data_IF_937701127373
#
_entry.id   IF_937701127373
#
_cell.length_a   1.000
_cell.length_b   1.000
_cell.length_c   1.000
_cell.angle_alpha   90.00
_cell.angle_beta   90.00
_cell.angle_gamma   90.00
#
_symmetry.space_group_name_H-M   'P 1'
#
loop_
_entity.id
_entity.type
_entity.pdbx_description
1 polymer ?
#
# COMPACT_ATOMS: atom_id res chain seq x y z
N UNK A 1 38.40 -2.40 57.10
CA UNK A 1 37.32 -1.25 56.69
C UNK A 1 37.31 -0.47 55.14
N UNK A 2 36.67 -1.17 54.25
CA UNK A 2 36.41 -1.00 52.92
C UNK A 2 34.83 -0.80 52.66
N UNK A 3 34.86 0.35 51.98
CA UNK A 3 33.24 0.67 51.82
C UNK A 3 32.68 -0.06 50.53
N UNK A 4 31.41 -0.65 50.28
CA UNK A 4 30.89 -1.01 49.11
C UNK A 4 30.68 -0.09 48.34
N UNK A 5 30.78 -0.32 46.90
CA UNK A 5 30.05 0.65 46.31
C UNK A 5 29.01 -0.22 45.63
N UNK A 6 27.52 0.27 45.83
CA UNK A 6 26.74 -0.49 45.15
C UNK A 6 26.72 0.50 43.17
N UNK A 7 26.52 -0.54 42.61
CA UNK A 7 26.41 0.37 40.87
C UNK A 7 25.32 -0.58 40.98
N UNK A 8 24.01 0.20 40.35
CA UNK A 8 23.14 0.22 39.90
C UNK A 8 23.32 0.18 38.57
N UNK A 9 23.15 -1.00 37.47
CA UNK A 9 22.85 -1.13 36.45
C UNK A 9 21.58 -1.39 35.53
N UNK A 10 20.68 -0.69 35.85
CA UNK A 10 18.74 -0.52 35.30
C UNK A 10 19.72 -0.26 33.47
N UNK A 11 19.35 -0.94 33.02
CA UNK A 11 19.68 -0.94 31.24
C UNK A 11 18.74 -1.28 30.79
N UNK A 12 17.05 -0.53 30.42
CA UNK A 12 16.45 -1.00 29.74
C UNK A 12 16.14 -2.22 28.32
N UNK A 13 15.53 -2.92 28.74
CA UNK A 13 15.10 -3.65 27.79
C UNK A 13 14.28 -3.16 27.03
N UNK A 14 14.26 -2.92 25.54
CA UNK A 14 13.99 -2.40 24.33
C UNK A 14 13.03 -3.39 23.62
N UNK A 15 11.13 -2.84 24.28
CA UNK A 15 10.24 -3.60 23.35
C UNK A 15 11.00 -3.36 21.93
N UNK A 16 10.84 -4.73 21.51
CA UNK A 16 10.85 -5.25 20.28
C UNK A 16 9.31 -5.06 19.71
N UNK A 17 8.61 -4.13 19.18
CA UNK A 17 7.92 -3.79 18.77
C UNK A 17 7.95 -4.52 17.27
N UNK A 18 7.01 -5.79 17.17
CA UNK A 18 7.73 -6.32 16.31
C UNK A 18 6.69 -5.57 14.94
N UNK A 19 7.26 -5.25 13.95
CA UNK A 19 7.20 -4.46 12.25
C UNK A 19 6.48 -5.57 12.42
N UNK A 20 4.96 -5.51 12.11
CA UNK A 20 4.01 -6.67 11.27
C UNK A 20 3.70 -6.08 9.52
N UNK A 21 5.01 -7.21 8.99
CA UNK A 21 5.34 -6.37 7.82
C UNK A 21 3.93 -6.89 7.01
N UNK A 22 2.80 -5.61 6.91
CA UNK A 22 1.48 -5.76 5.45
C UNK A 22 2.30 -6.84 4.88
N UNK A 23 2.03 -8.29 4.48
CA UNK A 23 2.30 -9.15 3.76
C UNK A 23 1.10 -8.89 2.71
N UNK A 24 1.20 -7.91 1.91
CA UNK A 24 0.20 -7.73 0.36
C UNK A 24 0.77 -6.46 -0.28
N UNK A 25 1.25 -6.29 -0.16
CA UNK A 25 1.97 -4.77 -1.24
C UNK A 25 1.48 -5.52 -2.74
N UNK A 26 0.54 -4.74 -3.32
CA UNK A 26 0.40 -5.26 -4.55
C UNK A 26 1.60 -4.29 -5.60
N UNK A 27 1.84 -5.50 -6.87
CA UNK A 27 2.81 -4.60 -7.70
C UNK A 27 2.38 -4.45 -9.01
N UNK A 28 2.72 -3.83 -9.32
CA UNK A 28 2.09 -3.17 -10.89
C UNK A 28 3.40 -3.09 -11.59
N UNK A 29 3.23 -3.79 -13.18
CA UNK A 29 4.29 -3.86 -13.65
C UNK A 29 4.77 -2.18 -14.47
N UNK A 30 5.95 -2.29 -14.41
CA UNK A 30 6.68 -1.04 -14.98
C UNK A 30 6.97 -1.09 -16.15
N UNK A 31 6.36 0.27 -17.23
CA UNK A 31 6.80 0.64 -18.32
C UNK A 31 8.28 0.93 -18.79
N UNK A 32 8.95 0.69 -18.13
CA UNK A 32 10.62 1.91 -18.36
C UNK A 32 11.03 0.56 -19.28
N UNK A 33 12.20 1.43 -19.83
CA UNK A 33 12.72 0.96 -20.93
C UNK A 33 14.13 1.09 -20.49
N UNK A 34 15.17 -0.13 -20.91
CA UNK A 34 16.13 -0.05 -20.25
C UNK A 34 17.46 0.64 -20.89
N UNK A 35 18.01 1.82 -20.46
CA UNK A 35 18.68 2.80 -20.82
C UNK A 35 20.34 2.10 -20.97
N UNK A 36 21.04 2.56 -22.16
CA UNK A 36 22.38 1.82 -21.66
C UNK A 36 22.82 2.78 -20.85
N UNK A 37 23.72 2.53 -20.03
CA UNK A 37 24.93 3.47 -19.18
C UNK A 37 26.07 3.53 -19.44
N UNK A 38 26.57 2.56 -19.21
CA UNK A 38 28.12 2.01 -19.89
C UNK A 38 28.30 0.96 -20.12
N UNK A 39 29.20 0.37 -20.28
CA UNK A 39 30.41 -0.65 -20.52
C UNK A 39 31.67 -1.14 -19.79
N UNK A 40 31.87 -1.96 -18.43
CA UNK A 40 32.70 -2.12 -18.66
C UNK A 40 33.75 -3.51 -19.61
N UNK A 41 35.06 -3.36 -19.74
CA UNK A 41 35.24 -4.51 -21.19
C UNK A 41 36.40 -4.87 -20.21
N UNK A 42 36.65 -6.50 -20.58
CA UNK A 42 37.47 -7.08 -20.68
C UNK A 42 38.07 -7.68 -21.52
N UNK A 43 39.14 -8.18 -22.00
CA UNK A 43 39.80 -9.00 -23.05
C UNK A 43 38.88 -10.18 -23.73
N UNK A 44 38.04 -10.72 -23.38
CA UNK A 44 37.77 -11.67 -23.75
C UNK A 44 35.41 -11.70 -23.72
N UNK A 45 35.12 -10.29 -23.43
CA UNK A 45 33.97 -10.05 -23.16
C UNK A 45 33.65 -8.62 -22.67
N UNK A 46 32.81 -8.52 -22.03
CA UNK A 46 31.84 -6.92 -21.26
C UNK A 46 30.92 -7.30 -20.75
N UNK A 47 30.63 -6.91 -19.79
CA UNK A 47 29.50 -6.39 -18.83
C UNK A 47 29.18 -4.93 -19.59
N UNK A 48 27.57 -4.80 -19.89
CA UNK A 48 26.90 -3.95 -20.24
C UNK A 48 26.08 -3.75 -19.19
N UNK A 49 26.21 -2.28 -18.91
CA UNK A 49 25.11 -1.72 -17.67
C UNK A 49 24.43 -0.93 -18.24
N UNK A 50 22.74 -1.01 -17.62
CA UNK A 50 21.52 -0.10 -17.44
C UNK A 50 20.55 0.05 -16.92
N UNK A 51 20.27 1.13 -17.14
CA UNK A 51 19.46 1.48 -16.14
C UNK A 51 17.99 1.65 -16.30
N UNK A 52 16.60 1.55 -15.23
CA UNK A 52 15.31 1.58 -15.86
C UNK A 52 14.75 2.80 -14.74
N UNK A 53 14.15 3.97 -15.32
CA UNK A 53 13.96 5.35 -14.73
C UNK A 53 12.45 5.04 -14.77
N UNK A 54 11.78 5.31 -13.72
CA UNK A 54 10.20 5.37 -13.43
C UNK A 54 9.93 7.22 -13.51
N UNK A 55 9.65 7.77 -14.00
CA UNK A 55 9.31 9.46 -13.97
C UNK A 55 10.14 10.00 -13.87
N UNK A 56 11.48 9.64 -14.04
CA UNK A 56 13.42 10.02 -13.95
C UNK A 56 14.04 9.39 -12.60
N UNK A 57 13.16 8.75 -12.01
CA UNK A 57 13.43 8.53 -10.22
C UNK A 57 14.42 6.73 -11.12
N UNK A 58 15.49 6.76 -10.49
CA UNK A 58 16.20 5.43 -10.76
C UNK A 58 15.29 4.24 -9.94
N UNK A 59 14.97 3.09 -10.64
CA UNK A 59 13.92 2.27 -10.09
C UNK A 59 14.57 1.26 -10.31
N UNK A 60 15.24 0.46 -11.33
CA UNK A 60 16.56 -0.19 -11.19
C UNK A 60 17.81 -0.26 -12.36
N UNK A 61 18.55 -1.04 -11.67
CA UNK A 61 19.88 -1.45 -12.89
C UNK A 61 19.91 -2.48 -13.07
N UNK A 62 20.41 -3.11 -14.41
CA UNK A 62 20.62 -4.31 -14.82
C UNK A 62 22.27 -4.41 -15.43
N UNK A 63 23.17 -5.89 -15.28
CA UNK A 63 24.07 -5.79 -15.89
C UNK A 63 23.84 -7.21 -16.87
N UNK A 64 24.38 -7.16 -18.22
CA UNK A 64 24.29 -8.29 -19.00
C UNK A 64 25.74 -8.14 -19.72
N UNK A 65 26.16 -9.51 -19.33
CA UNK A 65 27.44 -10.16 -19.69
C UNK A 65 27.53 -10.42 -21.51
N UNK A 66 28.77 -9.95 -22.23
CA UNK A 66 28.64 -10.61 -23.75
C UNK A 66 30.23 -11.22 -23.83
N UNK A 67 30.43 -11.86 -25.03
CA UNK A 67 31.14 -12.22 -25.49
C UNK A 67 31.62 -13.69 -24.22
N UNK A 68 32.34 -13.77 -23.67
CA UNK A 68 32.91 -14.73 -22.64
C UNK A 68 32.08 -14.59 -21.63
N UNK A 69 31.55 -13.54 -21.02
CA UNK A 69 30.98 -13.57 -20.13
C UNK A 69 28.73 -13.62 -20.68
N UNK A 70 28.87 -14.21 -21.70
CA UNK A 70 27.40 -14.23 -22.01
C UNK A 70 26.60 -15.02 -20.68
N UNK A 71 25.05 -14.51 -20.57
CA UNK A 71 24.22 -15.21 -19.91
C UNK A 71 25.07 -15.07 -18.39
N UNK A 72 25.48 -14.33 -17.98
CA UNK A 72 25.86 -14.00 -16.37
C UNK A 72 25.31 -12.29 -16.74
N UNK A 73 24.10 -12.30 -15.70
CA UNK A 73 23.29 -11.07 -15.66
C UNK A 73 23.03 -11.08 -14.12
N UNK A 74 22.84 -9.78 -13.74
CA UNK A 74 22.42 -9.66 -12.58
C UNK A 74 21.40 -8.01 -12.84
N UNK A 75 20.37 -8.09 -11.63
CA UNK A 75 19.72 -7.10 -12.06
C UNK A 75 19.41 -6.83 -10.15
N UNK A 76 19.32 -5.20 -10.11
CA UNK A 76 19.18 -4.65 -8.85
C UNK A 76 17.99 -3.70 -8.70
N UNK A 77 16.50 -4.21 -8.57
CA UNK A 77 16.09 -2.99 -8.03
C UNK A 77 16.25 -2.04 -6.77
N UNK A 78 15.96 -0.89 -6.99
CA UNK A 78 15.85 -0.15 -6.21
C UNK A 78 14.54 -0.19 -4.59
N UNK A 79 14.65 0.18 -3.86
CA UNK A 79 13.28 0.62 -2.44
C UNK A 79 12.37 0.79 -3.06
N UNK A 80 11.26 0.23 -2.74
CA UNK A 80 9.71 0.31 -3.79
C UNK A 80 9.22 -0.39 -4.79
N UNK A 81 10.22 -0.82 -5.58
CA UNK A 81 10.57 -1.91 -6.75
C UNK A 81 11.24 -3.16 -6.55
N UNK A 82 10.92 -4.27 -7.32
CA UNK A 82 11.30 -5.46 -7.43
C UNK A 82 11.05 -5.88 -8.56
N UNK A 83 11.42 -7.44 -9.18
CA UNK A 83 11.29 -7.73 -10.39
C UNK A 83 10.87 -9.27 -10.60
N UNK A 84 10.09 -9.52 -11.89
CA UNK A 84 9.95 -10.90 -12.15
C UNK A 84 10.48 -11.41 -13.42
N UNK A 85 10.61 -12.25 -14.10
CA UNK A 85 11.33 -13.38 -15.30
C UNK A 85 12.37 -13.68 -15.03
N UNK A 86 13.17 -13.56 -16.83
CA UNK A 86 14.60 -13.58 -16.34
C UNK A 86 15.78 -12.67 -15.75
N UNK A 87 16.72 -12.74 -14.70
CA UNK A 87 17.20 -11.75 -14.53
C UNK A 87 18.25 -11.02 -15.97
N UNK A 88 18.23 -12.05 -17.58
CA UNK A 88 18.70 -11.36 -18.46
C UNK A 88 17.61 -10.26 -18.87
N UNK A 89 16.48 -10.67 -18.88
CA UNK A 89 15.49 -9.89 -19.25
C UNK A 89 14.11 -9.89 -18.22
N UNK A 90 14.46 -8.65 -17.23
CA UNK A 90 13.59 -8.75 -16.32
C UNK A 90 12.38 -7.69 -16.35
N UNK A 91 10.94 -8.01 -16.05
CA UNK A 91 9.99 -7.00 -15.88
C UNK A 91 10.30 -6.71 -14.12
N UNK A 92 10.53 -4.75 -14.50
CA UNK A 92 10.52 -4.48 -13.33
C UNK A 92 8.93 -4.03 -12.86
N UNK A 93 8.91 -4.19 -11.65
CA UNK A 93 7.61 -3.86 -10.91
C UNK A 93 7.50 -3.21 -9.54
N UNK A 94 6.65 -2.15 -9.73
CA UNK A 94 6.68 -1.61 -8.54
C UNK A 94 5.59 -1.52 -7.34
N UNK A 95 6.17 -1.46 -6.24
CA UNK A 95 5.12 -1.59 -5.27
C UNK A 95 4.35 -0.87 -4.65
N UNK A 96 3.18 -0.64 -5.42
CA UNK A 96 1.90 -0.11 -4.55
C UNK A 96 1.70 -0.36 -3.15
N UNK A 97 1.29 1.09 -2.81
CA UNK A 97 0.96 1.25 -1.36
C UNK A 97 -0.93 0.20 -1.83
N UNK A 98 -1.17 -0.68 -1.20
CA UNK A 98 -2.22 -1.08 -1.17
C UNK A 98 -3.45 -0.21 -1.35
N UNK A 99 -4.31 0.64 -2.49
CA UNK A 99 -4.96 1.58 -1.88
C UNK A 99 -5.99 0.93 -1.26
N UNK A 100 -6.20 1.76 0.12
CA UNK A 100 -6.21 1.13 1.08
C UNK A 100 -7.45 0.41 0.88
N UNK A 101 -7.20 -0.86 1.37
CA UNK A 101 -8.65 -1.85 1.04
C UNK A 101 -9.49 -0.65 2.17
N UNK A 102 -10.76 -0.84 1.57
CA UNK A 102 -11.90 0.52 1.71
C UNK A 102 -11.80 0.11 3.32
N UNK A 103 -11.48 0.90 4.15
CA UNK A 103 -11.87 0.68 5.82
C UNK A 103 -13.04 0.28 5.71
N UNK A 104 -13.76 -0.80 5.64
CA UNK A 104 -14.69 -1.10 6.08
C UNK A 104 -15.26 -0.68 7.00
N UNK A 105 -16.20 0.18 7.04
CA UNK A 105 -16.46 0.97 7.71
C UNK A 105 -17.57 -0.32 9.02
N UNK A 106 -17.68 -0.81 8.68
CA UNK A 106 -18.56 -1.94 9.69
C UNK A 106 -18.91 -2.99 8.41
N UNK A 107 -19.27 -4.03 9.31
CA UNK A 107 -20.15 -5.18 8.29
C UNK A 107 -21.22 -4.74 7.63
N UNK A 108 -21.70 -3.47 7.22
CA UNK A 108 -22.92 -2.98 6.56
C UNK A 108 -22.29 -2.11 6.06
N UNK A 109 -21.02 -1.90 6.02
CA UNK A 109 -20.48 -0.85 4.39
C UNK A 109 -21.05 -0.90 3.55
N UNK A 110 -21.57 0.22 2.77
CA UNK A 110 -22.72 0.16 1.41
C UNK A 110 -24.01 -0.27 1.49
N UNK A 111 -24.54 -0.55 2.61
CA UNK A 111 -25.79 -1.39 2.72
C UNK A 111 -26.69 -0.34 2.85
N UNK A 112 -28.10 -0.26 2.58
CA UNK A 112 -28.63 0.54 3.20
C UNK A 112 -29.31 -0.49 4.53
N UNK A 113 -29.85 0.93 5.31
CA UNK A 113 -30.50 0.46 6.54
C UNK A 113 -31.86 0.68 6.13
N UNK A 114 -32.71 1.73 5.16
CA UNK A 114 -34.04 1.74 4.68
C UNK A 114 -34.06 2.86 4.55
N UNK A 115 -35.65 3.17 4.13
CA UNK A 115 -36.14 4.68 4.39
C UNK A 115 -37.10 4.96 5.10
N UNK A 116 -36.58 5.82 5.47
CA UNK A 116 -37.33 6.95 6.33
C UNK A 116 -38.25 8.02 6.23
N UNK A 117 -39.63 8.14 6.55
CA UNK A 117 -40.24 9.17 6.86
C UNK A 117 -40.05 10.38 7.66
N UNK A 118 -38.90 10.82 7.31
CA UNK A 118 -38.83 12.49 8.51
C UNK A 118 -39.87 13.36 8.66
N UNK A 119 -40.88 13.40 9.75
CA UNK A 119 -42.33 13.85 10.11
C UNK A 119 -42.79 12.80 11.09
N UNK A 120 -42.35 11.38 11.04
CA UNK A 120 -43.17 10.46 11.74
C UNK A 120 -42.48 10.05 13.16
N UNK A 121 -41.12 10.32 12.88
CA UNK A 121 -40.08 10.21 13.82
C UNK A 121 -39.69 11.37 14.34
N UNK A 122 -40.28 11.87 15.58
CA UNK A 122 -39.47 12.94 16.03
C UNK A 122 -38.95 12.66 17.42
N UNK A 123 -37.60 12.23 18.21
CA UNK A 123 -36.29 12.16 17.12
C UNK A 123 -36.65 11.44 16.24
N UNK A 124 -35.93 11.65 14.93
CA UNK A 124 -35.84 10.29 14.46
C UNK A 124 -34.42 9.23 14.86
N UNK A 125 -34.42 7.94 14.34
CA UNK A 125 -33.63 6.34 15.14
C UNK A 125 -32.27 7.10 14.95
N UNK A 126 -31.39 8.18 15.04
CA UNK A 126 -30.01 8.03 14.79
C UNK A 126 -29.19 7.18 15.82
N UNK A 127 -29.43 6.81 16.64
CA UNK A 127 -28.57 5.62 17.50
C UNK A 127 -28.72 4.55 17.08
N UNK A 128 -29.77 3.85 16.35
CA UNK A 128 -29.84 2.75 15.14
C UNK A 128 -29.36 2.69 14.51
N UNK A 129 -29.22 3.66 13.38
CA UNK A 129 -28.90 3.78 12.13
C UNK A 129 -27.00 4.10 12.43
N UNK A 130 -27.03 4.50 13.28
CA UNK A 130 -25.14 5.03 14.25
C UNK A 130 -24.67 2.93 14.39
N UNK A 131 -25.63 2.82 15.07
CA UNK A 131 -25.41 0.99 15.48
C UNK A 131 -25.24 0.45 14.28
N UNK A 132 -26.04 0.59 13.43
CA UNK A 132 -26.21 -0.24 12.24
C UNK A 132 -24.71 -0.08 11.16
N UNK A 133 -24.61 0.95 10.82
CA UNK A 133 -23.71 1.73 10.28
C UNK A 133 -22.23 2.04 11.02
N UNK A 134 -22.16 1.41 11.94
CA UNK A 134 -20.97 2.06 12.08
C UNK A 134 -19.84 3.11 12.36
N UNK A 135 -18.76 2.89 12.38
CA UNK A 135 -17.90 4.27 13.14
C UNK A 135 -17.91 5.57 11.22
N UNK A 136 -18.38 4.99 10.67
CA UNK A 136 -18.04 5.99 9.39
C UNK A 136 -19.36 6.82 9.47
N UNK A 137 -20.97 6.49 9.84
CA UNK A 137 -21.78 6.60 10.10
C UNK A 137 -22.22 6.47 8.47
N UNK A 138 -23.03 7.17 7.79
CA UNK A 138 -23.97 7.28 6.32
C UNK A 138 -24.37 8.43 5.77
N UNK A 139 -25.13 8.13 4.44
CA UNK A 139 -25.76 9.40 4.29
C UNK A 139 -26.98 9.07 3.79
N UNK A 140 -27.82 10.54 3.68
CA UNK A 140 -28.63 10.68 3.74
C UNK A 140 -29.22 10.71 1.81
N UNK A 141 -30.60 10.32 1.32
CA UNK A 141 -30.66 11.06 -0.07
C UNK A 141 -31.97 11.08 -0.11
N UNK A 142 -32.55 11.85 -0.21
CA UNK A 142 -33.72 12.16 -0.36
C UNK A 142 -34.24 11.60 -1.74
N UNK A 143 -35.47 11.12 -1.32
CA UNK A 143 -36.13 10.08 -2.54
C UNK A 143 -37.69 10.60 -2.53
N UNK A 144 -38.21 11.40 -1.72
CA UNK A 144 -39.76 12.17 -1.88
C UNK A 144 -40.07 13.25 -0.91
N UNK A 145 -40.18 14.21 -1.21
CA UNK A 145 -41.01 15.40 -0.35
C UNK A 145 -42.02 15.58 -0.44
N UNK A 146 -42.82 15.96 0.53
CA UNK A 146 -44.37 16.33 0.64
C UNK A 146 -43.86 18.01 1.47
N UNK A 147 -45.33 18.93 1.41
CA UNK A 147 -45.69 19.96 2.33
C UNK A 147 -44.81 19.96 3.67
N UNK A 148 -44.76 18.85 4.26
CA UNK A 148 -44.81 18.72 6.05
C UNK A 148 -43.67 17.35 5.95
N UNK A 149 -43.45 17.03 5.04
CA UNK A 149 -42.76 15.61 5.21
C UNK A 149 -41.48 14.72 4.29
N UNK A 150 -40.68 14.17 4.54
CA UNK A 150 -39.77 13.79 3.90
C UNK A 150 -39.49 12.45 3.71
N UNK A 151 -39.34 11.99 2.68
CA UNK A 151 -38.29 9.93 2.41
C UNK A 151 -37.18 10.39 2.55
N UNK A 152 -36.38 9.97 3.31
CA UNK A 152 -34.88 9.82 3.08
C UNK A 152 -34.87 8.32 3.21
N UNK A 153 -33.61 8.16 1.79
CA UNK A 153 -33.16 6.44 2.01
C UNK A 153 -31.88 6.88 2.60
N UNK A 154 -31.33 5.91 3.60
CA UNK A 154 -30.18 6.07 4.43
C UNK A 154 -29.44 4.83 3.97
N UNK A 155 -28.16 4.98 3.64
CA UNK A 155 -26.99 4.42 2.52
C UNK A 155 -26.02 4.32 3.94
N UNK A 156 -25.70 3.17 4.59
CA UNK A 156 -23.89 3.38 5.44
C UNK A 156 -22.98 3.80 4.13
N UNK A 157 -22.01 4.39 4.63
CA UNK A 157 -20.55 4.84 4.20
C UNK A 157 -19.78 3.50 3.62
N UNK A 158 -19.21 3.81 3.28
CA UNK A 158 -17.75 3.00 2.80
C UNK A 158 -16.29 3.37 3.40
#
# INVERSE_FOLDING_TARGET
MKIPKKVYAAFLFVLMTAFSFNANAATVPLSCNWEFTYASDGAWGAYLNYSCNDNGVLAATKVVGVGAYAGQCSVSPQAGYTYSGSVCDPTILKYVADPQQPQSCGPNAGKEYGTILVGQYNPPPVNEIKAFCGACGYTNQVISSGANNAWIKVTCKN
#
